data_IF_650979215783
#
_entry.id   IF_650979215783
#
_cell.length_a   1.000
_cell.length_b   1.000
_cell.length_c   1.000
_cell.angle_alpha   90.00
_cell.angle_beta   90.00
_cell.angle_gamma   90.00
#
_symmetry.space_group_name_H-M   'P 1'
#
loop_
_entity.id
_entity.type
_entity.pdbx_description
1 polymer ?
#
# COMPACT_ATOMS: atom_id res chain seq x y z
N UNK A 1 -19.57 -25.61 -0.42
CA UNK A 1 -19.09 -24.38 0.34
C UNK A 1 -17.95 -23.83 -0.73
N UNK A 2 -17.93 -22.73 -0.76
CA UNK A 2 -16.43 -22.28 -1.69
C UNK A 2 -15.27 -22.30 -0.68
N UNK A 3 -14.58 -22.92 -0.99
CA UNK A 3 -13.02 -22.72 -0.16
C UNK A 3 -11.40 -22.32 -0.46
N UNK A 4 -10.70 -21.90 -0.49
CA UNK A 4 -10.03 -21.16 -1.17
C UNK A 4 -9.16 -21.64 -0.12
N UNK A 5 -7.67 -20.53 -0.14
CA UNK A 5 -6.20 -20.34 0.36
C UNK A 5 -6.75 -18.80 0.91
N UNK A 6 -6.15 -17.95 1.83
CA UNK A 6 -5.61 -16.68 1.73
C UNK A 6 -4.33 -16.72 2.24
N UNK A 7 -3.91 -15.72 1.70
CA UNK A 7 -2.32 -14.83 2.58
C UNK A 7 -2.57 -13.75 3.74
N UNK A 8 -2.08 -14.30 4.63
CA UNK A 8 -2.24 -13.18 5.68
C UNK A 8 -1.14 -11.98 5.36
N UNK A 9 -1.20 -10.95 5.39
CA UNK A 9 -0.25 -10.31 5.44
C UNK A 9 -0.36 -9.21 6.10
N UNK A 10 0.67 -8.13 6.62
CA UNK A 10 0.45 -7.11 7.46
C UNK A 10 1.29 -6.15 6.43
N UNK A 11 0.58 -5.15 6.43
CA UNK A 11 1.07 -3.95 5.48
C UNK A 11 1.24 -2.22 6.20
N UNK A 12 1.86 -2.21 6.21
CA UNK A 12 2.53 -0.99 7.02
C UNK A 12 3.13 0.28 6.36
N UNK A 13 2.96 1.53 6.30
CA UNK A 13 3.54 2.79 5.75
C UNK A 13 4.99 2.76 6.51
N UNK A 14 6.35 2.84 5.26
CA UNK A 14 7.64 3.39 6.00
C UNK A 14 7.93 3.95 6.31
N UNK A 15 7.26 4.71 7.87
CA UNK A 15 7.56 5.87 7.99
C UNK A 15 8.38 5.76 9.79
N UNK A 16 9.26 7.31 10.01
CA UNK A 16 10.22 7.03 10.83
C UNK A 16 9.63 6.82 12.25
N UNK A 17 8.22 8.04 12.13
CA UNK A 17 7.89 8.40 13.59
C UNK A 17 6.70 7.92 14.02
N UNK A 18 6.09 6.99 13.15
CA UNK A 18 4.95 6.49 12.95
C UNK A 18 4.34 5.19 12.22
N UNK A 19 3.82 4.57 13.53
CA UNK A 19 2.70 3.51 13.18
C UNK A 19 1.49 3.84 12.34
N UNK A 20 1.87 3.29 10.89
CA UNK A 20 0.08 2.97 10.33
C UNK A 20 0.36 1.95 9.77
N UNK A 21 -0.54 0.83 9.62
CA UNK A 21 -0.49 -0.73 9.49
C UNK A 21 -1.63 -0.71 9.15
N UNK A 22 -1.94 -1.63 8.77
CA UNK A 22 -2.96 -2.58 8.33
C UNK A 22 -2.98 -4.35 8.51
N UNK A 23 -3.56 -5.21 8.68
CA UNK A 23 -3.24 -6.43 8.43
C UNK A 23 -4.51 -6.85 7.44
N UNK A 24 -4.51 -7.71 6.73
CA UNK A 24 -5.49 -7.79 5.57
C UNK A 24 -5.32 -10.02 5.63
N UNK A 25 -6.59 -10.31 5.34
CA UNK A 25 -6.62 -11.57 4.42
C UNK A 25 -6.96 -11.57 3.31
N UNK A 26 -5.66 -11.98 1.91
CA UNK A 26 -6.08 -12.11 0.39
C UNK A 26 -6.42 -13.32 -0.15
N UNK A 27 -7.72 -13.62 -1.10
CA UNK A 27 -7.54 -14.69 -1.42
C UNK A 27 -6.26 -14.99 -2.41
N UNK A 28 -5.76 -15.92 -2.43
CA UNK A 28 -4.37 -16.67 -2.76
C UNK A 28 -4.16 -16.43 -4.36
N UNK A 29 -5.50 -16.31 -5.21
CA UNK A 29 -5.16 -16.23 -6.45
C UNK A 29 -5.81 -15.00 -7.02
N UNK A 30 -5.26 -13.63 -6.31
CA UNK A 30 -5.59 -12.47 -7.51
C UNK A 30 -4.03 -12.12 -8.02
N UNK A 31 -4.20 -10.56 -8.68
CA UNK A 31 -2.89 -10.77 -9.41
C UNK A 31 -2.79 -9.50 -8.79
N UNK A 32 -1.38 -9.11 -9.03
CA UNK A 32 -0.45 -7.73 -8.54
C UNK A 32 -1.18 -6.73 -8.13
N UNK A 33 -2.26 -6.41 -9.58
CA UNK A 33 -3.00 -5.48 -10.09
C UNK A 33 -4.55 -5.39 -9.33
N UNK A 34 -4.78 -6.55 -8.38
CA UNK A 34 -6.07 -7.07 -7.70
C UNK A 34 -4.82 -6.39 -6.31
N UNK A 35 -3.57 -6.78 -6.02
CA UNK A 35 -2.83 -5.57 -4.63
C UNK A 35 -3.34 -4.65 -4.39
N UNK A 36 -2.47 -3.83 -5.53
CA UNK A 36 -3.19 -2.17 -5.60
C UNK A 36 -4.00 -2.23 -5.29
N UNK A 37 -5.40 -2.33 -5.86
CA UNK A 37 -6.71 -1.93 -5.50
C UNK A 37 -6.86 -2.04 -4.03
N UNK A 38 -6.83 -3.51 -3.36
CA UNK A 38 -6.60 -3.74 -1.69
C UNK A 38 -5.75 -2.72 -1.15
N UNK A 39 -4.77 -2.44 -1.75
CA UNK A 39 -4.04 -1.27 -0.85
C UNK A 39 -4.41 0.09 -0.96
N UNK A 40 -5.25 0.46 -2.21
CA UNK A 40 -5.56 1.56 -2.30
C UNK A 40 -6.52 2.02 -1.21
N UNK A 41 -7.71 1.27 -1.27
CA UNK A 41 -8.68 0.62 -0.47
C UNK A 41 -8.35 1.02 1.26
N UNK A 42 -7.47 0.09 1.82
CA UNK A 42 -7.04 -0.20 2.99
C UNK A 42 -6.56 1.15 3.21
N UNK A 43 -5.86 1.77 3.08
CA UNK A 43 -5.03 3.28 3.31
C UNK A 43 -6.25 4.51 2.90
N UNK A 44 -7.02 4.41 1.88
CA UNK A 44 -7.90 5.41 1.54
C UNK A 44 -7.54 5.88 0.57
N UNK A 45 -6.60 5.44 -0.46
CA UNK A 45 -6.03 5.91 -1.57
C UNK A 45 -7.10 6.13 -2.66
N UNK A 46 -6.72 7.69 -3.55
CA UNK A 46 -7.69 8.07 -4.33
C UNK A 46 -7.23 7.26 -5.68
N UNK A 47 -5.73 6.28 -6.30
CA UNK A 47 -5.58 5.66 -7.56
C UNK A 47 -5.63 6.74 -8.50
N UNK A 48 -4.65 7.86 -7.58
CA UNK A 48 -5.10 9.11 -9.16
C UNK A 48 -3.42 9.05 -9.21
N UNK A 49 -2.44 8.72 -8.38
CA UNK A 49 -0.81 8.56 -9.32
C UNK A 49 -0.26 7.37 -9.53
N UNK A 50 0.86 7.39 -10.30
CA UNK A 50 1.78 5.92 -9.95
C UNK A 50 2.28 5.25 -9.23
N UNK A 51 2.31 3.99 -9.58
CA UNK A 51 2.54 3.06 -8.72
C UNK A 51 3.20 2.01 -9.30
N UNK A 52 4.46 1.36 -8.42
CA UNK A 52 4.79 -0.27 -8.70
C UNK A 52 4.88 -1.26 -7.75
N UNK A 53 4.99 -2.47 -7.57
CA UNK A 53 5.00 -3.52 -6.65
C UNK A 53 6.61 -3.68 -6.36
N UNK A 54 7.57 -4.16 -5.68
CA UNK A 54 8.79 -5.02 -5.82
C UNK A 54 8.92 -6.21 -4.85
N UNK A 55 9.17 -7.27 -5.55
CA UNK A 55 9.55 -8.70 -4.57
C UNK A 55 10.86 -8.32 -3.74
N UNK A 56 11.24 -8.37 -3.00
CA UNK A 56 12.84 -8.17 -2.12
C UNK A 56 13.49 -9.48 -1.56
N UNK A 57 14.21 -10.17 -2.32
CA UNK A 57 15.23 -10.72 -1.93
C UNK A 57 16.04 -10.34 -1.44
N UNK A 58 16.90 -10.79 -0.36
CA UNK A 58 18.42 -10.53 0.25
C UNK A 58 18.63 -8.56 0.17
N UNK A 59 17.82 -8.15 0.25
CA UNK A 59 17.76 -6.60 0.11
C UNK A 59 17.84 -5.94 -1.16
N UNK A 60 17.47 -7.06 -2.36
CA UNK A 60 17.70 -6.44 -3.55
C UNK A 60 16.20 -6.97 -4.32
N UNK A 61 15.91 -6.11 -5.41
CA UNK A 61 14.52 -6.13 -6.24
C UNK A 61 14.80 -7.54 -7.26
N UNK A 62 13.83 -8.50 -6.62
CA UNK A 62 14.09 -9.74 -7.41
C UNK A 62 13.49 -9.66 -8.19
N UNK A 63 11.98 -9.18 -8.51
CA UNK A 63 10.86 -8.53 -9.71
C UNK A 63 10.44 -7.22 -9.27
N UNK A 64 10.19 -6.72 -10.40
CA UNK A 64 9.31 -5.54 -10.60
C UNK A 64 8.41 -6.09 -11.10
N UNK A 65 6.62 -5.26 -10.70
CA UNK A 65 5.80 -5.46 -11.23
C UNK A 65 5.05 -3.89 -11.79
N UNK A 66 5.04 -3.50 -12.81
CA UNK A 66 4.75 -1.94 -13.34
C UNK A 66 3.09 -2.32 -14.19
N UNK A 67 2.45 -1.18 -13.97
CA UNK A 67 1.30 -0.85 -14.72
C UNK A 67 0.93 -0.93 -16.30
N UNK A 68 1.97 -0.83 -16.98
CA UNK A 68 2.13 -0.86 -18.38
C UNK A 68 3.45 -1.41 -19.01
N UNK A 69 3.55 -1.54 -20.39
CA UNK A 69 5.04 -1.83 -20.94
C UNK A 69 5.54 -0.22 -21.60
N UNK A 70 4.86 0.93 -21.24
CA UNK A 70 5.33 1.68 -21.60
C UNK A 70 6.60 2.30 -20.07
N UNK A 71 5.75 1.73 -18.82
CA UNK A 71 6.51 1.96 -17.59
C UNK A 71 8.15 1.47 -17.24
N UNK A 72 7.90 -0.08 -17.90
CA UNK A 72 9.17 -0.92 -17.62
C UNK A 72 10.65 -0.15 -18.43
N UNK A 73 10.36 0.79 -19.23
CA UNK A 73 11.67 1.44 -19.58
C UNK A 73 12.37 2.57 -18.70
N UNK A 74 11.54 2.77 -17.86
CA UNK A 74 11.91 3.69 -16.34
C UNK A 74 12.90 2.81 -15.45
N UNK A 75 12.98 1.91 -15.75
CA UNK A 75 13.53 0.47 -14.78
C UNK A 75 14.66 -0.31 -15.68
N UNK A 76 16.29 -0.79 -14.54
CA UNK A 76 16.90 -1.39 -15.10
C UNK A 76 16.93 -2.63 -14.21
N UNK A 77 16.11 -2.90 -13.82
CA UNK A 77 15.92 -4.54 -13.02
C UNK A 77 16.10 -5.39 -14.14
N UNK A 78 16.66 -6.59 -13.27
CA UNK A 78 16.87 -7.92 -14.41
C UNK A 78 15.30 -7.93 -15.11
N UNK A 79 14.21 -8.38 -14.14
CA UNK A 79 13.22 -8.81 -14.26
C UNK A 79 12.16 -7.65 -14.14
N UNK A 80 11.05 -7.26 -15.20
CA UNK A 80 9.94 -6.12 -15.00
C UNK A 80 9.15 -7.22 -15.40
N UNK A 81 7.69 -6.99 -14.62
CA UNK A 81 6.20 -7.66 -15.75
C UNK A 81 4.92 -6.76 -15.64
N UNK A 82 4.25 -7.07 -15.72
CA UNK A 82 2.90 -6.84 -15.74
C UNK A 82 2.29 -7.37 -14.57
N UNK A 83 1.71 -6.63 -13.59
CA UNK A 83 1.08 -6.17 -12.67
C UNK A 83 -0.26 -7.50 -13.03
N UNK A 84 -0.61 -6.69 -13.83
CA UNK A 84 -2.33 -7.55 -14.57
C UNK A 84 -1.75 -8.80 -14.70
N UNK A 85 -1.07 -9.46 -15.02
CA UNK A 85 -0.47 -10.61 -16.12
C UNK A 85 0.09 -11.63 -15.10
N UNK A 86 -0.22 -11.19 -13.55
CA UNK A 86 1.44 -11.90 -12.41
C UNK A 86 0.37 -12.22 -11.49
N UNK A 87 0.17 -13.08 -10.84
CA UNK A 87 -0.42 -13.59 -9.79
C UNK A 87 0.40 -13.93 -8.58
N UNK A 88 0.02 -13.32 -7.26
CA UNK A 88 0.99 -13.83 -6.50
C UNK A 88 0.75 -14.83 -5.93
N UNK A 89 0.07 -15.95 -6.14
CA UNK A 89 0.59 -17.58 -5.98
C UNK A 89 1.84 -17.95 -6.75
N UNK A 90 2.02 -17.27 -7.46
CA UNK A 90 3.94 -17.82 -8.63
C UNK A 90 4.83 -17.29 -7.61
N UNK A 91 4.63 -16.48 -6.81
CA UNK A 91 5.62 -16.04 -5.95
C UNK A 91 5.69 -16.21 -4.85
N UNK A 92 4.55 -16.22 -3.98
CA UNK A 92 4.35 -16.05 -2.35
C UNK A 92 4.31 -17.81 -2.38
N UNK A 93 4.75 -18.67 -1.36
CA UNK A 93 5.05 -18.01 -0.13
C UNK A 93 6.77 -18.50 -0.28
N UNK A 94 7.12 -18.50 -1.42
CA UNK A 94 8.49 -18.35 -1.63
C UNK A 94 9.09 -16.93 -1.11
N UNK A 95 8.57 -15.72 -1.74
CA UNK A 95 9.18 -14.49 -1.14
C UNK A 95 8.23 -14.13 -0.33
N UNK A 96 9.00 -13.40 0.96
CA UNK A 96 8.05 -12.74 2.43
C UNK A 96 8.30 -11.84 2.13
N UNK A 97 8.48 -10.72 1.37
CA UNK A 97 8.35 -9.24 1.43
C UNK A 97 8.62 -8.71 0.15
N UNK A 98 7.47 -7.90 0.43
CA UNK A 98 7.50 -6.91 -0.99
C UNK A 98 7.54 -5.40 -0.55
N UNK A 99 7.48 -4.46 -1.25
CA UNK A 99 7.44 -2.88 -1.42
C UNK A 99 6.56 -2.34 -2.05
N UNK A 100 5.49 -1.65 -1.82
CA UNK A 100 4.80 -1.08 -2.57
C UNK A 100 4.58 0.51 -2.77
N UNK A 101 4.80 1.11 -4.08
CA UNK A 101 5.15 2.00 -4.12
C UNK A 101 4.24 3.04 -4.99
N UNK A 102 3.57 3.81 -3.72
CA UNK A 102 2.74 4.48 -4.76
C UNK A 102 2.79 6.02 -4.57
N UNK A 103 2.42 6.96 -5.50
CA UNK A 103 2.99 8.53 -5.59
C UNK A 103 4.34 8.29 -5.63
N UNK A 104 5.22 8.69 -6.41
CA UNK A 104 7.04 8.40 -6.57
C UNK A 104 7.17 10.02 -6.82
N UNK A 105 6.09 11.17 -6.36
CA UNK A 105 6.40 12.59 -5.66
C UNK A 105 6.13 12.71 -4.21
N UNK A 106 5.79 11.90 -3.60
CA UNK A 106 5.48 12.07 -2.14
C UNK A 106 5.66 10.70 -1.60
N UNK A 107 6.19 9.68 -2.57
CA UNK A 107 6.65 8.19 -2.22
C UNK A 107 6.28 8.04 -0.64
N UNK A 108 5.36 7.23 -1.37
CA UNK A 108 4.53 6.73 0.10
C UNK A 108 4.88 4.91 -0.36
N UNK A 109 5.66 4.42 0.62
CA UNK A 109 6.61 3.26 0.55
C UNK A 109 5.61 2.51 1.62
N UNK A 110 4.84 1.12 1.04
CA UNK A 110 4.18 0.48 2.21
C UNK A 110 5.06 -0.85 1.98
N UNK A 111 5.36 -1.58 3.34
CA UNK A 111 6.24 -2.62 3.58
C UNK A 111 5.10 -3.51 3.65
N UNK A 112 5.02 -4.79 2.61
CA UNK A 112 4.25 -5.94 2.82
C UNK A 112 5.09 -6.83 3.48
N UNK A 113 4.58 -7.59 4.66
CA UNK A 113 4.89 -8.30 5.26
C UNK A 113 4.15 -9.68 5.04
N UNK A 114 4.40 -10.92 4.38
CA UNK A 114 3.18 -12.36 4.18
C UNK A 114 3.94 -13.23 5.64
N UNK A 115 2.84 -13.21 6.57
CA UNK A 115 2.78 -14.04 7.40
C UNK A 115 2.81 -15.19 7.74
N UNK A 116 1.37 -15.77 7.46
CA UNK A 116 1.30 -17.03 6.79
C UNK A 116 -0.05 -16.89 5.89
N UNK A 117 -0.22 -18.50 5.62
CA UNK A 117 -1.29 -18.96 4.66
C UNK A 117 -2.29 -19.76 5.46
N UNK A 118 -3.63 -19.03 5.41
CA UNK A 118 -4.73 -19.57 5.96
C UNK A 118 -5.21 -20.93 4.90
N UNK A 119 -5.92 -22.13 5.68
CA UNK A 119 -6.21 -22.51 4.65
C UNK A 119 -7.52 -22.75 4.89
N UNK A 120 -8.83 -22.81 4.17
CA UNK A 120 -10.31 -23.39 3.96
C UNK A 120 -10.86 -22.00 4.27
N UNK A 121 -9.99 -20.93 3.39
CA UNK A 121 -10.86 -19.57 3.16
C UNK A 121 -12.25 -19.29 2.75
N UNK A 122 -13.22 -19.07 3.51
CA UNK A 122 -14.76 -19.33 2.84
C UNK A 122 -14.87 -17.41 1.73
N UNK A 123 -13.84 -16.86 1.73
CA UNK A 123 -14.24 -15.46 0.73
C UNK A 123 -13.89 -15.66 -0.38
N UNK A 124 -14.38 -14.96 -1.60
CA UNK A 124 -13.38 -14.78 -2.53
C UNK A 124 -12.87 -12.99 -2.68
N UNK A 125 -13.18 -12.30 -1.29
CA UNK A 125 -12.87 -11.26 -1.58
C UNK A 125 -11.42 -10.41 0.18
N UNK A 126 -11.04 -9.77 -0.13
CA UNK A 126 -10.00 -9.59 0.83
C UNK A 126 -10.88 -8.73 2.08
N UNK A 127 -10.44 -9.15 3.42
CA UNK A 127 -10.87 -9.09 4.37
C UNK A 127 -9.46 -8.32 5.59
N UNK A 128 -10.05 -6.92 5.84
CA UNK A 128 -8.77 -6.65 7.06
C UNK A 128 -9.46 -6.56 7.56
N UNK A 129 -8.63 -7.06 8.93
CA UNK A 129 -8.11 -7.97 10.11
C UNK A 129 -8.04 -7.27 11.41
N UNK A 130 -7.09 -6.23 10.90
CA UNK A 130 -6.72 -5.33 11.97
C UNK A 130 -6.09 -4.21 11.50
N UNK A 131 -5.53 -2.88 11.92
CA UNK A 131 -4.61 -2.15 11.87
C UNK A 131 -4.37 -0.83 12.81
N UNK A 132 -4.06 0.15 12.82
CA UNK A 132 -3.67 1.56 13.35
C UNK A 132 -3.30 2.29 12.75
N UNK A 133 -3.13 3.45 13.28
CA UNK A 133 -2.92 4.86 12.61
C UNK A 133 -3.66 5.24 11.62
N UNK A 134 -3.97 6.04 11.30
CA UNK A 134 -4.70 7.04 10.02
C UNK A 134 -3.80 6.98 8.91
N UNK A 135 -4.08 7.08 7.65
CA UNK A 135 -3.41 6.79 6.56
C UNK A 135 -3.46 8.78 6.12
N UNK A 136 -2.44 9.07 5.85
CA UNK A 136 -2.00 10.70 4.89
C UNK A 136 -3.58 10.69 3.90
N UNK A 137 -3.80 12.13 3.84
CA UNK A 137 -4.50 12.32 3.05
C UNK A 137 -3.27 12.49 1.79
N UNK A 138 -3.83 12.66 0.65
CA UNK A 138 -3.30 12.36 -0.79
C UNK A 138 -2.48 13.95 -1.33
N UNK A 139 -1.78 14.01 -1.41
CA UNK A 139 -0.95 15.30 -1.81
C UNK A 139 0.01 16.39 -0.46
N UNK A 140 -0.37 15.27 0.48
CA UNK A 140 0.47 15.77 1.63
C UNK A 140 1.61 16.24 1.97
N UNK A 141 2.17 16.12 0.85
CA UNK A 141 3.99 16.27 0.52
C UNK A 141 4.71 15.31 1.65
N UNK A 142 4.29 13.65 1.53
CA UNK A 142 5.01 12.61 1.49
C UNK A 142 5.17 12.92 3.25
N UNK A 143 5.97 12.04 4.11
CA UNK A 143 6.22 11.79 5.14
C UNK A 143 6.04 12.89 6.11
N UNK A 144 6.79 13.46 5.80
CA UNK A 144 7.25 14.85 6.58
C UNK A 144 6.00 16.11 6.52
N UNK A 145 5.50 16.36 5.24
CA UNK A 145 4.16 17.01 5.14
C UNK A 145 3.25 16.37 5.66
N UNK A 146 3.17 14.92 5.86
CA UNK A 146 2.40 14.43 6.99
C UNK A 146 2.77 14.39 8.38
N UNK A 147 3.34 15.12 8.64
CA UNK A 147 3.96 15.03 10.02
C UNK A 147 3.47 16.29 10.53
N UNK A 148 3.99 17.47 9.85
CA UNK A 148 3.56 19.21 9.78
C UNK A 148 1.66 19.07 9.54
N UNK A 149 1.40 18.56 8.89
CA UNK A 149 -0.20 18.09 8.64
C UNK A 149 -0.72 18.39 10.00
N UNK A 150 -0.17 17.19 10.80
CA UNK A 150 -0.83 16.55 11.76
C UNK A 150 -0.58 17.68 13.24
N UNK A 151 0.72 17.79 12.87
CA UNK A 151 1.01 19.54 13.81
C UNK A 151 -0.09 20.54 13.87
N UNK A 152 -0.77 21.10 13.00
CA UNK A 152 -1.26 21.97 12.08
C UNK A 152 -2.94 21.85 13.11
N UNK A 153 -3.29 20.56 12.34
CA UNK A 153 -4.62 20.13 12.59
C UNK A 153 -4.58 19.76 14.34
N UNK A 154 -3.56 19.43 15.06
CA UNK A 154 -3.77 19.06 16.62
C UNK A 154 -3.49 20.58 16.79
N UNK A 155 -3.59 21.38 16.86
CA UNK A 155 -3.00 23.06 17.54
C UNK A 155 -4.01 23.95 16.88
N UNK A 156 -5.61 24.17 17.33
CA UNK A 156 -6.00 25.04 16.66
C UNK A 156 -6.05 26.32 16.88
N UNK A 157 -4.75 26.55 17.29
CA UNK A 157 -4.22 27.93 17.66
C UNK A 157 -3.52 28.80 16.41
N UNK A 158 -3.10 27.38 16.06
CA UNK A 158 -2.12 27.49 14.43
C UNK A 158 -2.43 28.59 13.53
N UNK A 159 -1.87 29.23 12.42
CA UNK A 159 -2.26 30.38 11.57
C UNK A 159 -2.98 29.65 10.60
N UNK A 160 -2.69 28.69 10.19
CA UNK A 160 -2.64 27.82 9.12
C UNK A 160 -4.26 26.65 9.16
N UNK A 161 -4.46 26.59 10.78
CA UNK A 161 -5.36 25.33 11.10
C UNK A 161 -6.68 25.29 10.13
N UNK A 162 -7.28 26.74 10.17
CA UNK A 162 -8.19 26.97 9.10
C UNK A 162 -8.92 26.30 7.77
N UNK A 163 -7.36 26.46 7.27
CA UNK A 163 -7.81 26.43 6.14
C UNK A 163 -6.97 25.08 5.58
N UNK A 164 -5.85 24.31 6.74
CA UNK A 164 -5.53 22.97 6.41
C UNK A 164 -7.10 22.09 7.03
N UNK A 165 -7.82 22.17 8.00
CA UNK A 165 -8.93 21.43 8.18
C UNK A 165 -9.96 21.44 7.04
N UNK A 166 -10.09 22.88 6.86
CA UNK A 166 -10.73 23.17 5.27
C UNK A 166 -10.47 22.22 3.92
N UNK A 167 -8.87 22.15 3.87
CA UNK A 167 -8.39 21.16 2.93
C UNK A 167 -8.32 19.85 3.02
N UNK A 168 -7.99 19.25 4.59
CA UNK A 168 -8.27 17.98 5.37
C UNK A 168 -9.91 17.30 4.56
N UNK A 169 -10.89 18.10 4.96
CA UNK A 169 -12.16 17.75 4.80
C UNK A 169 -12.39 17.83 3.43
N UNK A 170 -11.83 18.25 2.33
CA UNK A 170 -11.85 18.32 0.39
C UNK A 170 -11.63 17.14 0.12
N UNK A 171 -9.88 16.64 0.96
CA UNK A 171 -9.34 15.17 0.90
C UNK A 171 -10.53 13.70 1.38
N UNK A 172 -11.58 14.02 2.55
CA UNK A 172 -12.46 13.10 3.06
C UNK A 172 -10.99 12.30 4.44
N UNK A 173 -10.41 13.48 4.91
CA UNK A 173 -10.01 12.75 5.59
C UNK A 173 -10.29 12.90 7.41
N UNK A 174 -10.15 12.14 7.94
CA UNK A 174 -10.84 12.36 9.20
C UNK A 174 -9.60 11.74 10.48
N UNK A 175 -9.78 12.22 11.23
CA UNK A 175 -8.77 11.80 12.57
C UNK A 175 -9.15 10.78 13.28
#
# INVERSE_FOLDING_TARGET
VFKTTAIIMKIHLNFEKMNVWRKVAVPFNITFSDLHRIIQYLFSWKNCHMHDIEIVDNDKTAVRFVISEEDMEYYSDESILLESQSKIADYIPKYKKLIYTYDFGDNWQHIVEIENLQLDYDKNYAVCLDGEGNSPPEDVGGEYGYYDFLDIIKNPSHEEYKETKAWASSQYWHE
#
